data_IF_635307236228
#
_entry.id   IF_635307236228
#
_cell.length_a   1.000
_cell.length_b   1.000
_cell.length_c   1.000
_cell.angle_alpha   90.00
_cell.angle_beta   90.00
_cell.angle_gamma   90.00
#
_symmetry.space_group_name_H-M   'P 1'
#
loop_
_entity.id
_entity.type
_entity.pdbx_description
1 polymer ?
#
# COMPACT_ATOMS: atom_id res chain seq x y z
N UNK A 1 -57.09 -20.76 -9.19
CA UNK A 1 -56.12 -19.94 -9.81
C UNK A 1 -55.29 -19.85 -8.57
N UNK A 2 -54.04 -20.29 -8.61
CA UNK A 2 -52.74 -20.02 -8.33
C UNK A 2 -51.54 -19.26 -8.36
N UNK A 3 -51.14 -18.29 -6.99
CA UNK A 3 -49.92 -17.11 -7.13
C UNK A 3 -48.88 -17.79 -7.56
N UNK A 4 -48.08 -17.24 -8.37
CA UNK A 4 -46.76 -17.07 -8.76
C UNK A 4 -45.97 -17.70 -7.33
N UNK A 5 -44.60 -18.36 -7.57
CA UNK A 5 -43.54 -18.35 -6.77
C UNK A 5 -42.23 -18.13 -7.70
N UNK A 6 -42.08 -17.27 -7.50
CA UNK A 6 -40.66 -16.11 -8.27
C UNK A 6 -39.52 -16.75 -7.48
N UNK A 7 -38.88 -17.31 -8.02
CA UNK A 7 -37.31 -17.99 -7.64
C UNK A 7 -36.75 -16.79 -7.15
N UNK A 8 -36.32 -16.90 -6.03
CA UNK A 8 -35.71 -15.79 -5.00
C UNK A 8 -34.28 -15.92 -5.32
N UNK A 9 -33.60 -15.42 -6.53
CA UNK A 9 -32.82 -15.18 -6.57
C UNK A 9 -31.72 -14.36 -5.53
N UNK A 10 -31.04 -15.12 -4.68
CA UNK A 10 -29.83 -14.55 -3.44
C UNK A 10 -29.08 -14.34 -4.70
N UNK A 11 -28.98 -12.31 -3.96
CA UNK A 11 -27.64 -11.63 -4.75
C UNK A 11 -26.77 -12.48 -4.56
N UNK A 12 -25.81 -12.65 -6.05
CA UNK A 12 -24.18 -13.35 -5.58
C UNK A 12 -23.40 -12.22 -4.49
N UNK A 13 -23.01 -13.25 -2.84
CA UNK A 13 -22.22 -12.62 -2.41
C UNK A 13 -21.48 -11.76 -2.77
N UNK A 14 -21.15 -10.50 -2.72
CA UNK A 14 -20.40 -9.43 -3.15
C UNK A 14 -18.62 -10.35 -1.96
N UNK A 15 -18.14 -11.14 -3.17
CA UNK A 15 -16.99 -11.40 -2.39
C UNK A 15 -15.87 -9.71 -3.09
N UNK A 16 -16.15 -9.04 -1.58
CA UNK A 16 -15.69 -7.91 -1.23
C UNK A 16 -14.31 -8.44 -0.59
N UNK A 17 -13.36 -9.12 -1.76
CA UNK A 17 -11.76 -9.18 -0.87
C UNK A 17 -11.60 -7.62 -0.64
N UNK A 18 -11.16 -7.62 0.53
CA UNK A 18 -11.14 -6.22 1.59
C UNK A 18 -9.99 -5.68 0.70
N UNK A 19 -9.89 -4.40 0.65
CA UNK A 19 -8.80 -3.82 0.13
C UNK A 19 -7.53 -3.54 1.28
N UNK A 20 -6.18 -4.01 0.44
CA UNK A 20 -5.06 -4.25 0.65
C UNK A 20 -3.88 -3.84 0.47
N UNK A 21 -2.89 -3.26 0.99
CA UNK A 21 -1.63 -2.81 0.87
C UNK A 21 -0.38 -3.46 1.62
N UNK A 22 0.58 -3.67 -0.02
CA UNK A 22 1.44 -4.53 0.61
C UNK A 22 2.79 -3.82 0.33
N UNK A 23 3.84 -3.54 1.27
CA UNK A 23 4.64 -3.11 1.41
C UNK A 23 5.86 -3.67 1.86
N UNK A 24 6.75 -3.14 0.61
CA UNK A 24 8.19 -4.35 1.08
C UNK A 24 9.40 -3.08 1.30
N UNK A 25 10.65 -3.40 1.92
CA UNK A 25 11.73 -2.41 2.12
C UNK A 25 12.93 -3.12 1.25
N UNK A 26 13.68 -2.17 0.69
CA UNK A 26 14.74 -2.77 0.04
C UNK A 26 16.01 -1.68 -0.28
N UNK A 27 17.41 -1.91 -0.37
CA UNK A 27 18.45 -1.05 -0.18
C UNK A 27 18.90 -0.90 -1.65
N UNK A 28 17.52 -1.11 -2.73
CA UNK A 28 17.95 -0.67 -4.13
C UNK A 28 17.97 -1.93 -4.95
N UNK A 29 18.71 -3.05 -4.64
CA UNK A 29 19.16 -4.42 -5.38
C UNK A 29 18.62 -5.68 -4.85
N UNK A 30 17.95 -5.95 -3.33
CA UNK A 30 17.29 -6.74 -2.32
C UNK A 30 16.29 -6.43 -1.24
N UNK A 31 15.64 -7.12 -0.85
CA UNK A 31 14.86 -6.89 0.34
C UNK A 31 15.18 -6.80 1.40
N UNK A 32 15.21 -5.79 2.38
CA UNK A 32 15.78 -5.66 3.57
C UNK A 32 14.90 -6.37 4.98
N UNK A 33 15.52 -7.41 5.31
CA UNK A 33 14.36 -8.00 6.38
C UNK A 33 14.81 -7.10 7.77
N UNK A 34 15.48 -6.32 7.93
CA UNK A 34 15.86 -5.52 9.01
C UNK A 34 14.98 -4.24 8.64
N UNK A 35 15.00 -3.83 7.64
CA UNK A 35 14.08 -2.26 7.19
C UNK A 35 12.86 -2.71 7.22
N UNK A 36 12.49 -3.67 6.85
CA UNK A 36 11.06 -4.35 7.27
C UNK A 36 10.48 -4.38 8.43
N UNK A 37 11.26 -5.29 9.01
CA UNK A 37 11.10 -5.11 10.55
C UNK A 37 11.04 -3.89 11.37
N UNK A 38 11.97 -3.12 11.25
CA UNK A 38 11.66 -1.68 11.24
C UNK A 38 10.60 -0.58 10.90
N UNK A 39 10.60 -0.94 9.94
CA UNK A 39 8.77 -0.22 9.24
C UNK A 39 7.63 -0.98 9.88
N UNK A 40 7.68 -2.29 10.36
CA UNK A 40 6.71 -2.41 10.42
C UNK A 40 6.60 -2.38 12.28
N UNK A 41 7.55 -2.03 13.32
CA UNK A 41 7.57 -1.90 14.70
C UNK A 41 6.94 -0.68 14.11
N UNK A 42 7.55 0.30 13.53
CA UNK A 42 6.39 1.90 13.50
C UNK A 42 5.56 1.94 13.28
N UNK A 43 4.79 1.14 12.25
CA UNK A 43 3.88 1.16 11.70
C UNK A 43 2.93 0.59 12.88
N UNK A 44 2.85 -0.35 13.28
CA UNK A 44 2.33 -0.93 14.48
C UNK A 44 2.27 0.67 15.78
N UNK A 45 2.98 1.06 15.72
CA UNK A 45 3.15 2.34 16.60
C UNK A 45 1.91 3.43 16.09
N UNK A 46 2.24 3.98 14.99
CA UNK A 46 2.16 5.30 14.32
C UNK A 46 0.38 5.11 13.91
N UNK A 47 -0.18 3.58 13.70
CA UNK A 47 -1.39 3.51 12.84
C UNK A 47 -2.41 2.76 13.73
N UNK A 48 -2.58 3.03 14.83
CA UNK A 48 -3.79 1.96 15.51
C UNK A 48 -5.19 3.01 14.90
N UNK A 49 -6.22 1.64 14.83
CA UNK A 49 -6.04 0.51 14.78
C UNK A 49 -5.69 -0.30 13.78
N UNK A 50 -5.07 0.09 12.89
CA UNK A 50 -4.65 -0.73 11.47
C UNK A 50 -3.95 -1.66 12.30
N UNK A 51 -3.45 -2.86 11.66
CA UNK A 51 -3.48 -4.68 12.00
C UNK A 51 -2.02 -4.44 11.08
N UNK A 52 -1.32 -4.10 10.83
CA UNK A 52 -0.09 -4.54 10.03
C UNK A 52 0.51 -5.59 10.39
N UNK A 53 0.75 -6.73 9.53
CA UNK A 53 0.63 -8.65 9.76
C UNK A 53 2.31 -8.36 8.83
N UNK A 54 3.30 -9.76 8.97
CA UNK A 54 4.54 -9.52 7.95
C UNK A 54 3.80 -10.52 7.55
N UNK A 55 3.87 -11.15 5.98
CA UNK A 55 3.30 -12.26 5.45
C UNK A 55 4.38 -12.74 4.67
N UNK A 56 5.92 -12.24 4.50
CA UNK A 56 6.99 -12.46 4.79
C UNK A 56 7.93 -12.14 5.26
N UNK A 57 9.40 -12.32 5.66
CA UNK A 57 10.61 -11.52 6.05
C UNK A 57 10.47 -10.30 5.51
N UNK A 58 10.36 -10.25 4.00
CA UNK A 58 10.32 -8.52 3.23
C UNK A 58 9.47 -8.05 3.64
N UNK A 59 7.65 -8.66 3.37
CA UNK A 59 6.66 -7.83 3.17
C UNK A 59 5.58 -7.77 4.08
N UNK A 60 4.70 -6.94 4.61
CA UNK A 60 4.42 -6.53 5.23
C UNK A 60 2.87 -6.16 4.77
N UNK A 61 1.77 -6.88 5.46
CA UNK A 61 0.28 -6.63 4.63
C UNK A 61 -0.22 -5.51 5.03
N UNK A 62 -1.74 -4.80 5.15
CA UNK A 62 -1.97 -3.86 5.97
C UNK A 62 -3.41 -4.27 5.14
N UNK A 63 -4.64 -4.43 5.50
CA UNK A 63 -5.64 -4.32 5.13
C UNK A 63 -6.66 -2.82 5.78
N UNK A 64 -6.89 -2.16 4.79
CA UNK A 64 -7.98 -1.02 4.29
C UNK A 64 -9.62 -0.85 4.31
N UNK A 65 -10.13 -0.35 5.36
CA UNK A 65 -11.44 -0.13 4.75
C UNK A 65 -12.34 0.84 4.57
N UNK A 66 -11.30 2.22 4.59
CA UNK A 66 -11.52 3.39 4.07
C UNK A 66 -10.27 4.26 3.57
N UNK A 67 -10.58 5.52 3.01
CA UNK A 67 -9.77 6.55 2.48
C UNK A 67 -8.76 7.07 3.52
N UNK A 68 -9.64 7.27 5.19
CA UNK A 68 -8.84 7.77 6.23
C UNK A 68 -8.15 6.68 6.62
N UNK A 69 -7.91 5.70 6.24
CA UNK A 69 -7.05 4.15 7.04
C UNK A 69 -6.11 4.69 5.90
N UNK A 70 -6.21 4.65 4.84
CA UNK A 70 -4.95 4.63 3.83
C UNK A 70 -4.43 6.59 3.85
N UNK A 71 -4.99 7.40 4.11
CA UNK A 71 -4.24 8.62 4.54
C UNK A 71 -3.93 8.16 6.16
N UNK A 72 -4.02 7.44 6.53
CA UNK A 72 -3.10 7.05 7.95
C UNK A 72 -1.95 7.11 7.93
N UNK A 73 -2.21 6.02 6.93
CA UNK A 73 -0.73 4.47 6.62
C UNK A 73 0.21 5.54 5.65
N UNK A 74 -0.39 6.40 5.20
CA UNK A 74 0.75 6.90 4.22
C UNK A 74 1.58 8.27 4.99
N UNK A 75 0.32 8.64 6.16
CA UNK A 75 1.37 9.96 6.93
C UNK A 75 2.50 9.00 7.85
N UNK A 76 2.56 7.63 8.58
CA UNK A 76 2.72 6.90 9.18
C UNK A 76 4.23 6.40 8.22
N UNK A 77 4.28 6.52 6.86
CA UNK A 77 5.50 5.98 5.95
C UNK A 77 5.89 7.12 5.91
N UNK A 78 5.60 8.42 5.74
CA UNK A 78 6.13 9.97 5.90
C UNK A 78 6.86 9.91 7.12
N UNK A 79 6.49 9.70 8.34
CA UNK A 79 6.99 9.84 9.59
C UNK A 79 7.99 8.77 9.78
N UNK A 80 8.10 7.72 9.56
CA UNK A 80 8.98 6.45 9.54
C UNK A 80 10.20 6.88 8.05
N UNK A 81 9.96 7.13 6.76
CA UNK A 81 11.00 8.21 6.20
C UNK A 81 12.05 8.94 6.01
N UNK A 82 11.60 10.13 7.05
CA UNK A 82 12.24 11.03 7.89
C UNK A 82 13.43 10.29 8.93
N UNK A 83 13.59 9.28 9.39
CA UNK A 83 14.02 8.02 9.86
C UNK A 83 14.66 7.06 9.06
N UNK A 84 14.58 6.96 7.59
CA UNK A 84 15.53 5.89 7.07
C UNK A 84 16.79 6.19 6.92
N UNK A 85 17.43 5.46 6.25
CA UNK A 85 18.50 5.42 5.95
C UNK A 85 18.36 5.78 3.84
N UNK A 86 19.34 6.69 3.63
CA UNK A 86 19.19 6.88 2.66
C UNK A 86 19.47 5.92 1.45
N UNK A 87 19.20 6.43 0.22
CA UNK A 87 18.96 5.43 -0.87
C UNK A 87 18.54 3.68 -0.25
N UNK A 88 17.05 3.75 0.84
CA UNK A 88 16.39 2.69 0.55
C UNK A 88 15.08 2.83 -0.20
N UNK A 89 14.25 1.80 -0.81
CA UNK A 89 13.30 1.96 -1.69
C UNK A 89 11.93 1.33 -1.22
N UNK A 90 10.79 1.93 -1.23
CA UNK A 90 9.48 1.46 -0.53
C UNK A 90 9.27 0.93 -1.91
N UNK A 91 8.57 -0.36 -1.81
CA UNK A 91 7.55 -1.22 -2.50
C UNK A 91 6.21 -0.98 -1.98
N UNK A 92 5.25 -0.43 -3.03
CA UNK A 92 3.77 -0.19 -2.60
C UNK A 92 3.01 -1.21 -3.72
N UNK A 93 2.70 -2.63 -3.55
CA UNK A 93 1.58 -2.60 -3.93
C UNK A 93 -0.14 -3.19 -3.13
N UNK A 94 -0.51 -3.63 -3.90
CA UNK A 94 -2.75 -3.45 -3.23
C UNK A 94 -3.29 -3.77 -4.16
N UNK A 95 -4.26 -4.24 -3.60
CA UNK A 95 -5.60 -4.99 -4.56
C UNK A 95 -6.04 -4.11 -5.01
N UNK A 96 -6.02 -2.22 -5.72
CA UNK A 96 -6.68 -2.14 -6.40
C UNK A 96 -5.85 -1.81 -7.71
N UNK A 97 -4.71 -2.12 -7.78
CA UNK A 97 -3.87 -1.98 -9.03
C UNK A 97 -4.04 -3.18 -9.94
N UNK A 98 -4.00 -3.07 -11.55
CA UNK A 98 -4.34 -3.29 -12.35
C UNK A 98 -2.89 -4.34 -12.13
N UNK A 99 -3.65 -5.81 -12.14
CA UNK A 99 -2.00 -6.64 -12.07
C UNK A 99 -1.27 -6.75 -13.48
N UNK A 100 0.11 -6.33 -13.09
CA UNK A 100 0.99 -6.81 -11.49
C UNK A 100 1.56 -5.41 -11.91
N UNK A 101 0.41 -4.61 -11.35
CA UNK A 101 1.15 -2.93 -10.94
C UNK A 101 1.24 -2.81 -9.55
N UNK A 102 2.70 -1.57 -9.29
CA UNK A 102 3.47 -1.19 -8.21
C UNK A 102 3.48 -0.11 -8.57
N UNK A 103 3.86 0.71 -7.12
CA UNK A 103 4.84 1.89 -7.52
C UNK A 103 6.20 1.70 -6.47
N UNK A 104 7.34 1.73 -6.54
CA UNK A 104 8.35 1.82 -5.90
C UNK A 104 8.75 3.34 -5.98
N UNK A 105 9.42 3.73 -4.66
CA UNK A 105 9.59 5.03 -4.49
C UNK A 105 10.80 5.03 -3.73
N UNK A 106 11.96 5.97 -4.25
CA UNK A 106 13.48 5.56 -3.94
C UNK A 106 13.33 7.17 -2.85
N UNK A 107 14.35 6.67 -1.63
CA UNK A 107 14.66 7.63 -0.55
C UNK A 107 15.49 8.41 -1.29
N UNK A 108 15.77 9.97 -1.10
CA UNK A 108 16.62 10.90 -1.99
C UNK A 108 16.64 12.02 -0.92
N UNK A 109 17.73 11.68 -0.54
CA UNK A 109 17.81 13.20 1.06
C UNK A 109 17.15 13.12 2.23
N UNK A 110 17.18 11.96 2.62
CA UNK A 110 16.39 11.63 4.06
C UNK A 110 14.62 11.70 4.15
N UNK A 111 13.86 11.34 2.59
CA UNK A 111 12.82 11.86 1.99
C UNK A 111 12.57 10.61 1.14
N UNK A 112 10.75 10.17 0.97
CA UNK A 112 9.91 10.35 0.11
C UNK A 112 9.20 11.91 0.12
N UNK A 113 8.86 11.68 -1.31
CA UNK A 113 8.08 12.48 -1.79
C UNK A 113 6.65 12.43 -0.88
N UNK A 114 6.27 12.96 -0.01
CA UNK A 114 4.91 12.53 0.25
C UNK A 114 3.27 12.70 -0.32
N UNK A 115 3.56 13.79 -1.42
CA UNK A 115 2.31 13.34 -2.26
C UNK A 115 2.42 12.18 -2.77
N UNK A 116 3.50 11.56 -3.06
CA UNK A 116 3.63 10.21 -3.99
C UNK A 116 3.39 8.97 -2.93
N UNK A 117 3.88 9.29 -2.10
CA UNK A 117 3.46 7.97 -0.87
C UNK A 117 1.85 8.02 -0.75
N UNK A 118 1.11 9.26 -0.08
CA UNK A 118 0.03 9.71 -0.20
C UNK A 118 -1.06 8.69 -1.52
N UNK A 119 -0.22 9.28 -2.70
CA UNK A 119 -1.15 8.44 -3.58
C UNK A 119 -0.88 7.19 -4.27
N UNK A 120 0.60 6.68 -3.81
CA UNK A 120 0.56 5.20 -4.11
C UNK A 120 -0.27 4.46 -3.20
N UNK A 121 -0.08 4.87 -1.82
CA UNK A 121 -0.95 3.94 -1.26
C UNK A 121 -2.60 3.97 -0.99
N UNK A 122 -3.47 5.05 -2.16
CA UNK A 122 -4.80 5.41 -2.34
C UNK A 122 -4.63 4.70 -3.74
N UNK A 123 -3.84 4.42 -4.50
CA UNK A 123 -4.37 3.79 -5.39
C UNK A 123 -4.06 2.26 -5.48
N UNK A 124 -2.66 1.97 -4.51
CA UNK A 124 -2.72 0.52 -3.87
C UNK A 124 -3.78 -0.05 -3.33
N UNK A 125 -4.98 0.78 -2.55
CA UNK A 125 -5.62 0.19 -2.08
C UNK A 125 -7.42 0.77 -2.78
N UNK A 126 -7.08 0.82 -4.00
CA UNK A 126 -8.54 1.32 -4.87
C UNK A 126 -8.96 2.08 -4.55
N UNK A 127 -8.38 3.56 -3.38
CA UNK A 127 -9.48 4.78 -3.45
C UNK A 127 -9.15 5.96 -4.42
N UNK A 128 -8.32 5.66 -5.38
CA UNK A 128 -7.63 6.24 -6.63
C UNK A 128 -7.35 5.54 -7.65
N UNK A 129 -7.66 5.62 -8.55
CA UNK A 129 -7.21 5.59 -10.14
C UNK A 129 -6.26 5.65 -10.61
N UNK A 130 -5.25 4.57 -10.35
CA UNK A 130 -3.70 4.17 -11.39
C UNK A 130 -3.57 4.53 -12.26
N UNK A 131 -2.34 4.74 -12.67
CA UNK A 131 -2.24 4.78 -14.07
C UNK A 131 -2.08 3.53 -14.60
N UNK A 132 -2.56 3.06 -15.34
CA UNK A 132 -2.57 1.49 -16.58
C UNK A 132 -1.09 0.82 -16.57
N UNK A 133 -0.25 1.78 -16.45
CA UNK A 133 1.01 1.53 -16.57
C UNK A 133 2.07 1.47 -15.22
N UNK A 134 2.69 0.48 -14.92
CA UNK A 134 3.36 0.49 -13.55
C UNK A 134 4.47 1.53 -13.43
N UNK A 135 4.29 2.51 -12.26
CA UNK A 135 5.14 3.76 -12.14
C UNK A 135 7.02 3.35 -11.90
N UNK A 136 7.93 3.21 -12.56
CA UNK A 136 9.62 3.08 -12.51
C UNK A 136 9.79 4.28 -11.75
N UNK A 137 10.91 4.19 -11.03
CA UNK A 137 11.45 5.45 -10.29
C UNK A 137 11.86 6.26 -11.07
N UNK A 138 12.39 6.23 -12.34
CA UNK A 138 12.98 7.14 -13.07
C UNK A 138 11.13 8.27 -13.29
N UNK A 139 10.51 8.25 -13.11
CA UNK A 139 9.14 8.81 -13.33
C UNK A 139 8.90 9.45 -11.96
N UNK A 140 9.54 9.49 -10.76
CA UNK A 140 9.16 10.46 -9.84
C UNK A 140 9.59 11.70 -10.45
N UNK A 141 9.12 12.80 -10.31
CA UNK A 141 9.79 13.97 -10.86
C UNK A 141 10.59 14.87 -9.41
N UNK A 142 11.48 14.13 -8.56
CA UNK A 142 12.88 14.84 -8.42
C UNK A 142 13.61 14.60 -8.76
N UNK A 143 14.49 13.64 -9.97
CA UNK A 143 15.43 13.78 -10.58
C UNK A 143 15.84 15.61 -10.82
N UNK A 144 16.29 16.64 -9.69
CA UNK A 144 16.57 17.76 -9.65
C UNK A 144 17.17 18.31 -8.38
#
# INVERSE_FOLDING_TARGET
>A
MRTRRRGERRPPACDCTPAWVTLAVCDGRSGLASGTAHLLAHLRRATAPLLPELVSDTEIRVALSSRVEADALSRALCDWAAGADDGWTVTITGSGWPAPGRATLHQVRGRFAAEWIAWSVAVAAGFENGPTVGIDERDAPYAG
#
